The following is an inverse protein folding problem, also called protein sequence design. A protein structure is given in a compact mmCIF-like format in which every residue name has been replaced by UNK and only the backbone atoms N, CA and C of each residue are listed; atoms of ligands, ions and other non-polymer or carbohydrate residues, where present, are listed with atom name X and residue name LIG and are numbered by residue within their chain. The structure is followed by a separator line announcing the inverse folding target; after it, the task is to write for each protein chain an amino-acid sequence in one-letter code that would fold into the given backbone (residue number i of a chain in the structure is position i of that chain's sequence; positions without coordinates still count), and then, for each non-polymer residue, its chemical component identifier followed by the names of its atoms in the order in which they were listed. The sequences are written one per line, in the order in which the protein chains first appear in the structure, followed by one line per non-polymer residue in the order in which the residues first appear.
data_IF_646530955887
#
_entry.id   IF_646530955887
#
_cell.length_a   1.000
_cell.length_b   1.000
_cell.length_c   1.000
_cell.angle_alpha   90.00
_cell.angle_beta   90.00
_cell.angle_gamma   90.00
#
_symmetry.space_group_name_H-M   'P 1'
#
loop_
_entity.id
_entity.type
_entity.pdbx_description
1 polymer ?
#
# COMPACT_ATOMS: atom_id res chain seq x y z
N UNK A 1 -2.00 6.90 20.13
CA UNK A 1 -2.18 7.15 18.83
C UNK A 1 -3.23 7.02 18.46
N UNK A 2 -3.96 8.55 17.59
CA UNK A 2 -5.43 8.52 17.06
C UNK A 2 -5.85 7.52 16.07
N UNK A 3 -6.59 6.24 16.49
CA UNK A 3 -6.71 5.42 15.71
C UNK A 3 -7.81 5.38 14.49
N UNK A 4 -8.69 6.58 14.59
CA UNK A 4 -9.09 7.13 13.05
C UNK A 4 -9.01 8.43 13.36
N UNK A 5 -10.07 8.89 12.32
CA UNK A 5 -10.50 10.21 11.75
C UNK A 5 -11.80 10.52 11.46
N UNK A 6 -12.42 11.24 11.78
CA UNK A 6 -14.09 11.77 11.58
C UNK A 6 -14.26 12.10 10.22
N UNK A 7 -14.98 12.37 9.63
CA UNK A 7 -15.71 13.28 8.76
C UNK A 7 -15.04 14.82 8.74
N UNK A 8 -15.97 15.29 9.77
CA UNK A 8 -15.60 16.82 10.56
C UNK A 8 -13.88 16.88 10.77
N UNK A 9 -13.71 16.09 11.11
CA UNK A 9 -12.01 16.25 11.43
C UNK A 9 -10.99 16.27 9.92
N UNK A 10 -11.41 15.46 9.37
CA UNK A 10 -10.34 15.57 8.03
C UNK A 10 -11.37 16.51 7.35
N UNK A 11 -12.34 17.29 7.19
CA UNK A 11 -12.77 18.88 6.82
C UNK A 11 -11.60 19.89 7.49
N UNK A 12 -11.20 19.69 8.63
CA UNK A 12 -10.09 20.40 8.89
C UNK A 12 -8.91 20.32 8.73
N UNK A 13 -8.49 19.39 7.98
CA UNK A 13 -6.87 19.00 7.77
C UNK A 13 -6.47 19.45 6.87
N UNK A 14 -5.10 20.07 7.23
CA UNK A 14 -4.19 20.79 5.94
C UNK A 14 -3.98 19.39 4.96
N UNK A 15 -3.68 19.71 3.88
CA UNK A 15 -2.43 18.85 3.20
C UNK A 15 -1.12 17.89 3.99
N UNK A 16 -0.52 18.95 4.89
CA UNK A 16 0.63 18.58 5.58
C UNK A 16 0.06 17.49 6.72
N UNK A 17 -0.89 18.20 7.25
CA UNK A 17 -1.16 16.98 8.59
C UNK A 17 -1.69 15.92 7.79
N UNK A 18 -2.26 16.07 6.94
CA UNK A 18 -2.26 14.50 5.98
C UNK A 18 -0.92 13.82 5.69
N UNK A 19 0.08 14.55 5.53
CA UNK A 19 1.00 13.58 4.88
C UNK A 19 2.00 13.39 6.54
N UNK A 20 1.78 13.94 7.67
CA UNK A 20 2.26 13.77 8.26
C UNK A 20 1.82 12.31 9.22
N UNK A 21 1.00 12.01 8.83
CA UNK A 21 -0.09 10.97 9.59
C UNK A 21 1.25 9.53 9.38
N UNK A 22 1.54 8.64 10.64
CA UNK A 22 2.34 7.97 10.28
C UNK A 22 1.76 6.49 9.70
N UNK A 23 0.55 5.97 9.44
CA UNK A 23 0.52 4.99 9.01
C UNK A 23 -1.18 5.49 8.04
N UNK A 24 -1.88 4.58 7.31
CA UNK A 24 -2.95 4.95 7.10
C UNK A 24 -4.35 4.90 7.96
N UNK A 25 -4.62 5.83 7.78
CA UNK A 25 -5.98 5.64 8.77
C UNK A 25 -7.61 5.56 8.63
N UNK A 26 -8.44 5.09 9.23
CA UNK A 26 -9.83 4.88 8.70
C UNK A 26 -10.68 6.62 9.06
N UNK A 27 -11.56 7.04 7.95
CA UNK A 27 -12.19 8.06 8.35
C UNK A 27 -13.59 7.51 9.08
N UNK A 28 -14.36 7.73 9.87
CA UNK A 28 -15.71 7.37 10.19
C UNK A 28 -16.40 8.69 10.09
N UNK A 29 -17.74 7.83 9.66
CA UNK A 29 -19.19 8.75 9.80
C UNK A 29 -19.76 8.09 10.81
N UNK A 30 -19.95 8.27 12.50
CA UNK A 30 -20.29 7.68 13.43
C UNK A 30 -20.17 6.11 13.87
N UNK A 31 -20.41 5.55 13.37
CA UNK A 31 -19.63 3.67 13.45
C UNK A 31 -19.26 3.45 12.51
N UNK A 32 -19.50 4.08 11.13
CA UNK A 32 -19.40 3.21 10.14
C UNK A 32 -17.92 3.86 9.48
N UNK A 33 -16.58 2.88 9.04
CA UNK A 33 -15.47 3.53 8.42
C UNK A 33 -16.35 3.49 6.82
N UNK A 34 -16.32 4.70 6.39
CA UNK A 34 -16.47 5.27 5.36
C UNK A 34 -15.32 5.46 4.49
N UNK A 35 -14.18 5.31 4.01
CA UNK A 35 -12.99 5.80 3.90
C UNK A 35 -11.28 5.13 4.68
N UNK A 36 -10.23 5.31 4.04
CA UNK A 36 -9.18 5.30 4.13
C UNK A 36 -8.66 6.22 3.66
N UNK A 37 -7.34 7.31 4.91
CA UNK A 37 -7.21 8.13 4.34
C UNK A 37 -5.39 7.98 4.20
N UNK A 38 -4.73 7.65 3.56
CA UNK A 38 -3.44 7.15 3.51
C UNK A 38 -2.74 7.92 3.09
N UNK A 39 -1.64 8.10 3.88
CA UNK A 39 -0.20 9.66 3.44
C UNK A 39 0.37 8.98 2.52
N UNK A 40 0.43 9.39 1.57
CA UNK A 40 1.40 9.23 -0.18
C UNK A 40 2.81 9.91 0.70
N UNK A 41 3.83 8.54 0.78
CA UNK A 41 5.17 9.13 0.69
C UNK A 41 6.31 8.92 -0.20
N UNK A 42 6.96 9.50 -1.07
CA UNK A 42 8.06 9.36 -1.46
C UNK A 42 9.38 8.27 -0.94
N UNK A 43 9.25 7.22 -1.36
CA UNK A 43 10.14 5.95 -0.89
C UNK A 43 11.68 6.35 -1.35
N UNK A 44 12.55 6.34 -0.28
CA UNK A 44 13.58 6.39 -0.33
C UNK A 44 14.36 5.45 -1.40
N UNK A 45 15.37 6.32 -1.98
CA UNK A 45 15.75 5.14 -3.24
C UNK A 45 17.15 3.81 -2.66
N UNK A 46 16.87 3.80 -1.67
CA UNK A 46 17.86 2.90 -0.67
C UNK A 46 16.19 1.53 -0.03
N UNK A 47 15.63 2.33 0.32
CA UNK A 47 14.34 1.38 0.02
C UNK A 47 14.25 0.80 -0.80
N UNK A 48 13.76 1.29 -2.02
CA UNK A 48 12.89 0.60 -3.17
C UNK A 48 14.42 -0.19 -3.94
N UNK A 49 15.88 0.20 -4.35
CA UNK A 49 16.31 -0.54 -4.42
C UNK A 49 16.39 -1.91 -3.26
N UNK A 50 16.24 -1.94 -2.28
CA UNK A 50 16.20 -3.02 -1.56
C UNK A 50 15.00 -4.16 -1.95
N UNK A 51 14.12 -3.30 -1.96
CA UNK A 51 12.27 -4.26 -2.64
C UNK A 51 13.12 -4.86 -4.21
N UNK A 52 13.44 -4.30 -4.65
CA UNK A 52 13.50 -4.72 -5.72
C UNK A 52 14.63 -5.92 -5.88
N UNK A 53 15.77 -5.62 -4.95
CA UNK A 53 16.65 -7.07 -4.82
C UNK A 53 16.11 -8.03 -3.80
N UNK A 54 14.78 -7.70 -3.24
CA UNK A 54 14.42 -8.81 -2.58
C UNK A 54 13.47 -9.11 -3.14
N UNK A 55 12.91 -9.23 -4.27
CA UNK A 55 12.10 -9.86 -5.19
C UNK A 55 13.18 -10.59 -5.94
N UNK A 56 13.95 -9.82 -6.92
CA UNK A 56 15.15 -11.09 -7.29
C UNK A 56 15.29 -11.48 -6.91
N UNK A 57 15.56 -11.93 -5.57
CA UNK A 57 16.11 -12.88 -4.79
C UNK A 57 15.18 -14.15 -4.70
N UNK A 58 13.87 -13.56 -4.67
CA UNK A 58 12.54 -14.42 -4.12
C UNK A 58 12.33 -15.25 -5.59
N UNK A 59 12.81 -14.23 -6.78
CA UNK A 59 12.18 -14.85 -7.94
C UNK A 59 13.23 -16.27 -8.79
N UNK A 60 14.80 -15.85 -7.99
CA UNK A 60 15.56 -17.14 -8.14
C UNK A 60 15.22 -18.39 -7.00
N UNK A 61 14.50 -18.20 -6.08
CA UNK A 61 14.02 -19.53 -5.11
C UNK A 61 12.84 -19.77 -5.79
N UNK A 62 12.31 -19.44 -6.60
CA UNK A 62 11.05 -20.01 -7.09
C UNK A 62 10.97 -21.57 -7.53
N UNK A 63 10.30 -22.41 -7.26
CA UNK A 63 10.28 -23.74 -8.19
C UNK A 63 9.44 -23.29 -9.32
N UNK A 64 9.71 -24.62 -10.31
CA UNK A 64 9.26 -24.62 -11.50
C UNK A 64 7.70 -24.73 -11.48
N UNK A 65 6.50 -25.58 -10.56
CA UNK A 65 5.14 -25.16 -10.51
C UNK A 65 5.11 -23.94 -9.90
N UNK A 66 5.63 -22.94 -8.88
CA UNK A 66 5.26 -21.69 -8.59
C UNK A 66 5.53 -20.66 -9.77
N UNK A 67 6.82 -20.66 -10.42
CA UNK A 67 6.73 -20.06 -12.03
C UNK A 67 5.24 -20.43 -12.92
N UNK A 68 5.27 -21.53 -13.43
CA UNK A 68 3.75 -22.11 -14.03
C UNK A 68 2.36 -21.38 -13.30
N UNK A 69 2.18 -21.27 -11.99
CA UNK A 69 1.30 -20.69 -11.06
C UNK A 69 1.04 -18.74 -11.43
N UNK A 70 2.38 -18.28 -11.66
CA UNK A 70 2.20 -16.95 -11.68
C UNK A 70 2.17 -16.76 -13.49
N UNK A 71 2.46 -17.75 -14.18
CA UNK A 71 2.59 -17.53 -15.86
C UNK A 71 0.52 -17.43 -15.98
N UNK A 72 -0.15 -18.49 -15.37
CA UNK A 72 -0.81 -18.81 -15.68
C UNK A 72 -1.40 -17.71 -15.01
N UNK A 73 -1.80 -16.83 -14.03
CA UNK A 73 -2.15 -15.58 -13.60
C UNK A 73 -2.12 -14.08 -14.15
N UNK A 74 -1.06 -14.41 -14.87
CA UNK A 74 -0.75 -13.38 -16.15
C UNK A 74 -1.23 -13.37 -17.22
N UNK A 75 -1.49 -14.65 -17.81
CA UNK A 75 -2.26 -14.81 -19.10
C UNK A 75 -3.55 -14.91 -18.45
N UNK A 76 -4.29 -14.92 -17.96
CA UNK A 76 -5.72 -14.63 -17.30
C UNK A 76 -5.91 -12.98 -17.06
N UNK A 77 -5.01 -12.29 -16.92
CA UNK A 77 -5.08 -10.98 -17.12
C UNK A 77 -4.56 -10.24 -18.76
N UNK A 78 -4.72 -11.06 -19.31
CA UNK A 78 -3.76 -10.62 -20.59
C UNK A 78 -2.47 -10.06 -20.98
N UNK A 79 -1.43 -10.30 -20.10
CA UNK A 79 -0.46 -9.74 -20.21
C UNK A 79 0.34 -10.66 -20.79
N UNK A 80 0.66 -10.74 -21.87
CA UNK A 80 1.88 -11.35 -22.69
C UNK A 80 2.97 -10.44 -22.84
#
# INVERSE_FOLDING_TARGET
MKSAISMRELQKMSAGAIQALPHPVPIKNGTATVGVLLPIHSVSPETMRKVLADIDAAATRRTPEENAAIDRLLAERGIE
#
